data_IF_431164874205
#
_entry.id   IF_431164874205
#
_cell.length_a   1.000
_cell.length_b   1.000
_cell.length_c   1.000
_cell.angle_alpha   90.00
_cell.angle_beta   90.00
_cell.angle_gamma   90.00
#
_symmetry.space_group_name_H-M   'P 1'
#
loop_
_entity.id
_entity.type
_entity.pdbx_description
1 polymer ?
#
# COMPACT_ATOMS: atom_id res chain seq x y z
N UNK A 1 -39.83 -88.94 13.16
CA UNK A 1 -40.83 -88.03 12.63
C UNK A 1 -39.96 -86.67 12.78
N UNK A 2 -39.24 -86.36 12.44
CA UNK A 2 -38.22 -84.76 12.33
C UNK A 2 -39.15 -84.19 12.14
N UNK A 3 -39.72 -82.84 13.22
CA UNK A 3 -40.51 -81.93 12.33
C UNK A 3 -39.17 -80.66 12.23
N UNK A 4 -39.59 -79.99 11.15
CA UNK A 4 -38.98 -78.77 10.37
C UNK A 4 -39.48 -77.51 10.89
N UNK A 5 -38.53 -76.87 11.78
CA UNK A 5 -38.54 -75.42 11.85
C UNK A 5 -38.88 -74.60 10.92
N UNK A 6 -39.46 -73.32 11.18
CA UNK A 6 -40.11 -72.37 9.98
C UNK A 6 -38.94 -71.68 9.71
N UNK A 7 -38.10 -71.13 8.45
CA UNK A 7 -36.96 -69.99 8.44
C UNK A 7 -37.67 -68.80 8.75
N UNK A 8 -36.65 -67.95 9.46
CA UNK A 8 -37.42 -66.68 9.51
C UNK A 8 -37.48 -65.48 8.40
N UNK A 9 -38.09 -64.36 8.08
CA UNK A 9 -38.45 -63.84 7.14
C UNK A 9 -37.01 -62.89 7.08
N UNK A 10 -36.65 -62.06 5.81
CA UNK A 10 -35.16 -61.61 5.27
C UNK A 10 -35.31 -60.20 5.92
N UNK A 11 -34.73 -59.93 6.47
CA UNK A 11 -34.27 -58.31 6.71
C UNK A 11 -34.19 -57.68 5.25
N UNK A 12 -34.81 -56.78 5.19
CA UNK A 12 -34.89 -55.53 4.39
C UNK A 12 -33.47 -54.78 4.56
N UNK A 13 -32.27 -54.66 3.11
CA UNK A 13 -31.41 -54.01 3.54
C UNK A 13 -31.94 -52.24 3.58
N UNK A 14 -31.47 -51.31 4.33
CA UNK A 14 -31.61 -50.09 4.42
C UNK A 14 -30.67 -49.23 3.48
N UNK A 15 -31.33 -48.71 2.31
CA UNK A 15 -30.47 -48.01 1.28
C UNK A 15 -30.10 -46.66 2.29
N UNK A 16 -28.23 -46.48 2.15
CA UNK A 16 -27.78 -45.54 2.73
C UNK A 16 -28.11 -44.03 1.75
N UNK A 17 -28.54 -43.49 2.17
CA UNK A 17 -28.79 -41.88 1.15
C UNK A 17 -27.28 -41.64 0.68
N UNK A 18 -27.19 -41.56 -0.57
CA UNK A 18 -26.64 -41.23 -1.89
C UNK A 18 -26.04 -39.54 -1.19
N UNK A 19 -24.78 -39.73 -0.90
CA UNK A 19 -23.80 -38.92 -0.58
C UNK A 19 -24.01 -37.32 -1.69
N UNK A 20 -25.10 -36.69 -1.91
CA UNK A 20 -24.72 -36.04 -3.06
C UNK A 20 -22.72 -35.07 -3.01
N UNK A 21 -22.26 -35.43 -4.26
CA UNK A 21 -21.37 -34.88 -4.57
C UNK A 21 -21.30 -33.33 -4.78
N UNK A 22 -21.18 -32.35 -3.50
CA UNK A 22 -21.25 -31.06 -4.12
C UNK A 22 -20.09 -30.87 -5.42
N UNK A 23 -20.78 -30.44 -6.52
CA UNK A 23 -20.10 -29.90 -7.42
C UNK A 23 -18.97 -28.84 -7.15
N UNK A 24 -17.72 -28.85 -7.09
CA UNK A 24 -17.18 -27.16 -7.10
C UNK A 24 -17.46 -26.71 -8.77
N UNK A 25 -18.24 -25.81 -8.64
CA UNK A 25 -18.20 -25.04 -10.06
C UNK A 25 -17.79 -23.95 -9.30
N UNK A 26 -16.85 -23.69 -10.81
CA UNK A 26 -16.19 -22.63 -11.14
C UNK A 26 -16.98 -21.27 -10.51
N UNK A 27 -15.93 -20.19 -9.49
CA UNK A 27 -17.03 -19.24 -9.40
C UNK A 27 -16.89 -18.36 -10.23
N UNK A 28 -18.28 -17.73 -10.32
CA UNK A 28 -18.21 -16.82 -11.05
C UNK A 28 -17.42 -15.85 -11.29
N UNK A 29 -17.44 -14.94 -12.06
CA UNK A 29 -16.27 -14.13 -12.50
C UNK A 29 -16.61 -13.06 -11.26
N UNK A 30 -17.91 -12.12 -10.95
CA UNK A 30 -18.00 -11.56 -10.12
C UNK A 30 -17.71 -12.18 -8.71
N UNK A 31 -17.75 -13.41 -8.44
CA UNK A 31 -17.37 -13.90 -6.63
C UNK A 31 -15.85 -13.42 -6.58
N UNK A 32 -14.64 -13.87 -8.19
CA UNK A 32 -13.83 -13.89 -7.82
C UNK A 32 -13.22 -12.49 -7.44
N UNK A 33 -13.83 -11.58 -7.84
CA UNK A 33 -13.58 -10.11 -8.22
C UNK A 33 -13.73 -9.74 -6.63
N UNK A 34 -14.82 -10.09 -6.21
CA UNK A 34 -15.03 -10.00 -4.56
C UNK A 34 -14.19 -10.82 -3.75
N UNK A 35 -13.88 -11.99 -4.08
CA UNK A 35 -12.84 -12.70 -3.28
C UNK A 35 -11.38 -12.07 -3.35
N UNK A 36 -11.02 -11.58 -4.10
CA UNK A 36 -10.03 -11.32 -4.46
C UNK A 36 -9.60 -9.89 -3.58
N UNK A 37 -10.76 -8.96 -4.15
CA UNK A 37 -11.03 -7.78 -2.98
C UNK A 37 -10.89 -7.73 -1.20
N UNK A 38 -11.71 -8.47 -0.67
CA UNK A 38 -11.96 -9.16 0.86
C UNK A 38 -11.01 -9.79 0.89
N UNK A 39 -9.51 -10.74 0.69
CA UNK A 39 -8.36 -10.60 0.91
C UNK A 39 -7.39 -9.26 0.90
N UNK A 40 -8.04 -8.81 0.17
CA UNK A 40 -7.00 -7.40 0.18
C UNK A 40 -7.29 -6.33 1.44
N UNK A 41 -8.58 -6.04 1.56
CA UNK A 41 -8.85 -5.84 2.55
C UNK A 41 -8.36 -6.05 3.89
N UNK A 42 -8.65 -7.37 3.95
CA UNK A 42 -8.21 -8.27 5.20
C UNK A 42 -6.97 -8.12 5.78
N UNK A 43 -6.14 -8.34 4.75
CA UNK A 43 -4.02 -7.83 4.83
C UNK A 43 -4.10 -6.63 5.34
N UNK A 44 -4.60 -5.48 4.55
CA UNK A 44 -4.94 -4.49 5.13
C UNK A 44 -4.88 -4.31 6.74
N UNK A 45 -6.42 -4.44 6.61
CA UNK A 45 -6.41 -4.24 8.41
C UNK A 45 -5.69 -4.90 9.21
N UNK A 46 -4.74 -6.22 8.58
CA UNK A 46 -4.05 -6.66 10.07
C UNK A 46 -2.64 -5.67 9.54
N UNK A 47 -2.39 -5.08 8.82
CA UNK A 47 -1.16 -4.15 8.54
C UNK A 47 -1.19 -3.37 9.12
N UNK A 48 -2.30 -2.54 9.75
CA UNK A 48 -2.78 -1.25 10.62
C UNK A 48 -2.59 -1.96 11.78
N UNK A 49 -2.53 -2.71 12.08
CA UNK A 49 -2.42 -3.64 13.87
C UNK A 49 -0.85 -3.75 14.22
N UNK A 50 -0.48 -4.43 13.26
CA UNK A 50 0.48 -5.89 13.25
C UNK A 50 2.10 -5.27 12.41
N UNK A 51 3.16 -5.19 12.63
CA UNK A 51 4.43 -5.32 11.91
C UNK A 51 4.32 -6.35 10.48
N UNK A 52 4.58 -5.86 9.42
CA UNK A 52 4.35 -6.88 7.93
C UNK A 52 4.88 -7.76 8.21
N UNK A 53 6.16 -8.59 9.03
CA UNK A 53 6.77 -9.75 9.29
C UNK A 53 5.59 -10.38 9.81
N UNK A 54 4.59 -9.97 10.56
CA UNK A 54 3.72 -11.05 11.48
C UNK A 54 2.27 -11.38 10.57
N UNK A 55 2.17 -10.49 9.45
CA UNK A 55 1.41 -10.77 8.83
C UNK A 55 1.88 -11.82 7.60
N UNK A 56 0.98 -13.55 7.84
CA UNK A 56 1.13 -14.29 7.06
C UNK A 56 0.13 -14.52 6.07
N UNK A 57 0.24 -15.59 5.19
CA UNK A 57 -1.17 -15.54 3.95
C UNK A 57 -1.91 -16.42 4.76
N UNK A 58 -1.92 -17.43 5.72
CA UNK A 58 -2.47 -18.25 6.68
C UNK A 58 -3.57 -16.95 7.88
N UNK A 59 -2.77 -15.95 8.16
CA UNK A 59 -3.64 -15.02 9.14
C UNK A 59 -4.53 -14.48 8.24
N UNK A 60 -4.20 -14.22 7.09
CA UNK A 60 -4.96 -13.16 5.72
C UNK A 60 -6.23 -13.97 5.15
N UNK A 61 -5.89 -15.89 5.42
CA UNK A 61 -7.20 -16.54 5.26
C UNK A 61 -8.05 -16.35 6.33
N UNK A 62 -7.14 -16.54 7.41
CA UNK A 62 -8.49 -16.88 8.29
C UNK A 62 -9.11 -15.13 8.76
N UNK A 63 -8.40 -14.31 8.21
CA UNK A 63 -9.30 -12.93 8.32
C UNK A 63 -10.35 -12.30 7.35
N UNK A 64 -9.84 -12.70 6.79
CA UNK A 64 -10.62 -12.82 4.82
C UNK A 64 -12.50 -14.14 5.29
N UNK A 65 -12.28 -14.87 5.86
CA UNK A 65 -12.88 -15.62 6.24
C UNK A 65 -13.40 -16.67 5.08
N UNK A 66 -11.77 -16.81 4.35
CA UNK A 66 -11.03 -17.59 2.70
C UNK A 66 -10.59 -19.01 2.98
N UNK A 67 -11.11 -19.75 2.46
CA UNK A 67 -9.90 -21.13 2.13
C UNK A 67 -8.78 -20.41 1.93
N UNK A 68 -7.18 -20.92 2.67
CA UNK A 68 -5.80 -20.65 2.17
C UNK A 68 -5.70 -21.24 0.86
N UNK A 69 -6.20 -21.82 0.17
CA UNK A 69 -5.69 -22.09 -1.60
C UNK A 69 -6.62 -21.34 -2.03
N UNK A 70 -7.92 -20.58 -1.74
CA UNK A 70 -8.71 -19.56 -2.48
C UNK A 70 -7.03 -18.16 -2.23
N UNK A 71 -6.66 -18.14 -1.23
CA UNK A 71 -5.22 -16.57 -1.04
C UNK A 71 -4.07 -17.12 -1.93
N UNK A 72 -3.80 -18.55 -2.50
CA UNK A 72 -2.41 -18.55 -3.02
C UNK A 72 -2.96 -18.46 -4.50
N UNK A 73 -4.70 -18.98 -5.06
CA UNK A 73 -4.90 -19.01 -6.21
C UNK A 73 -4.87 -17.57 -6.76
N UNK A 74 -4.79 -16.66 -5.98
CA UNK A 74 -5.24 -15.26 -6.27
C UNK A 74 -3.89 -14.99 -6.04
N UNK A 75 -3.09 -15.08 -5.36
CA UNK A 75 -1.45 -14.06 -5.03
C UNK A 75 -0.69 -15.34 -5.10
N UNK A 76 0.45 -15.49 -6.37
CA UNK A 76 1.54 -16.57 -6.22
C UNK A 76 2.29 -16.82 -4.85
N UNK A 77 2.16 -15.54 -4.04
CA UNK A 77 3.20 -15.58 -2.79
C UNK A 77 2.49 -14.52 -1.83
N UNK A 78 3.39 -14.25 -0.64
CA UNK A 78 3.05 -13.15 0.59
C UNK A 78 3.35 -11.81 -0.41
N UNK A 79 4.49 -11.62 -1.07
CA UNK A 79 5.12 -10.39 -1.50
C UNK A 79 4.16 -9.79 -2.47
N UNK A 80 4.10 -10.66 -3.36
CA UNK A 80 2.85 -10.21 -4.64
C UNK A 80 1.09 -9.95 -3.57
N UNK A 81 1.08 -10.40 -2.60
CA UNK A 81 -0.28 -10.42 -1.65
C UNK A 81 0.23 -8.41 -1.32
N UNK A 82 0.69 -8.74 -0.73
CA UNK A 82 1.50 -7.32 0.27
C UNK A 82 1.87 -5.84 -0.73
N UNK A 83 2.12 -6.47 -1.96
CA UNK A 83 2.53 -5.27 -2.98
C UNK A 83 0.67 -4.90 -3.70
N UNK A 84 0.00 -5.93 -3.77
CA UNK A 84 -1.99 -5.51 -4.32
C UNK A 84 -2.20 -4.78 -2.92
N UNK A 85 -1.59 -4.99 -1.65
CA UNK A 85 -2.22 -3.49 -0.80
C UNK A 85 -1.91 -2.26 -0.71
N UNK A 86 -0.72 -2.53 -0.91
CA UNK A 86 0.27 -1.54 -1.52
C UNK A 86 -0.44 -0.64 -2.46
N UNK A 87 -1.03 -1.24 -3.57
CA UNK A 87 -1.51 -0.50 -5.32
C UNK A 87 -3.21 -0.35 -4.57
N UNK A 88 -3.30 -0.76 -3.81
CA UNK A 88 -4.72 -0.69 -2.79
C UNK A 88 -4.85 0.12 -1.93
N UNK A 89 -4.23 0.46 -1.61
CA UNK A 89 -3.76 1.66 -0.79
C UNK A 89 -3.62 2.81 -1.71
N UNK A 90 -2.68 3.35 -2.70
CA UNK A 90 -2.73 4.17 -3.23
C UNK A 90 -4.08 4.39 -4.53
N UNK A 91 -4.46 3.69 -5.03
CA UNK A 91 -5.67 3.98 -5.49
C UNK A 91 -6.87 4.87 -4.66
N UNK A 92 -7.24 3.76 -3.24
CA UNK A 92 -7.72 5.19 -2.43
C UNK A 92 -7.52 6.29 -2.20
N UNK A 93 -5.94 6.21 -2.01
CA UNK A 93 -5.21 7.61 -2.18
C UNK A 93 -5.30 8.01 -3.74
N UNK A 94 -5.65 9.06 -4.34
CA UNK A 94 -6.06 9.21 -5.19
C UNK A 94 -5.55 11.07 -5.29
N UNK A 95 -4.31 10.88 -5.56
CA UNK A 95 -3.87 12.67 -5.63
C UNK A 95 -5.13 13.69 -6.15
N UNK A 96 -4.79 14.58 -5.75
CA UNK A 96 -6.21 15.60 -6.63
C UNK A 96 -5.59 15.80 -7.88
N UNK A 97 -5.97 15.76 -8.71
CA UNK A 97 -5.58 16.69 -9.75
C UNK A 97 -4.57 17.27 -9.75
N UNK A 98 -3.36 17.84 -10.64
CA UNK A 98 -2.44 18.99 -10.77
C UNK A 98 -3.41 20.10 -10.87
N UNK A 99 -3.78 20.89 -9.44
CA UNK A 99 -4.27 22.21 -10.00
C UNK A 99 -3.54 23.17 -11.19
N UNK A 100 -4.58 24.04 -11.68
CA UNK A 100 -3.66 24.79 -13.04
C UNK A 100 -3.21 25.87 -12.20
N UNK A 101 -2.40 25.89 -11.12
CA UNK A 101 -1.88 26.67 -10.59
C UNK A 101 -0.37 26.72 -10.99
N UNK A 102 0.92 27.59 -11.11
CA UNK A 102 2.10 27.48 -11.03
C UNK A 102 2.70 26.81 -10.81
N UNK A 103 3.68 26.09 -11.79
CA UNK A 103 4.37 24.81 -10.46
C UNK A 103 5.07 24.74 -9.33
N UNK A 104 5.20 26.37 -8.64
CA UNK A 104 5.52 26.47 -7.21
C UNK A 104 4.30 26.30 -6.44
N UNK A 105 3.46 26.59 -7.21
CA UNK A 105 1.38 26.40 -6.15
C UNK A 105 1.73 24.53 -6.72
N UNK A 106 1.70 23.93 -7.60
CA UNK A 106 1.78 22.58 -7.23
C UNK A 106 2.59 21.76 -6.88
N UNK A 107 3.87 22.16 -6.35
CA UNK A 107 5.34 21.39 -5.76
C UNK A 107 4.23 21.71 -4.10
N UNK A 108 3.69 22.91 -3.70
CA UNK A 108 3.21 23.28 -2.69
C UNK A 108 2.12 22.21 -2.25
N UNK A 109 0.98 21.78 -3.17
CA UNK A 109 0.33 20.85 -3.00
C UNK A 109 0.73 19.30 -2.84
N UNK A 110 1.68 19.21 -3.45
CA UNK A 110 2.71 17.83 -3.61
C UNK A 110 3.05 17.84 -1.93
N UNK A 111 3.80 18.31 -1.55
CA UNK A 111 4.34 18.41 -0.24
C UNK A 111 3.14 18.36 0.62
N UNK A 112 2.15 19.00 0.80
CA UNK A 112 1.27 19.05 1.58
C UNK A 112 0.50 17.57 1.69
N UNK A 113 0.10 17.16 0.05
CA UNK A 113 -0.43 15.84 -0.07
C UNK A 113 0.30 14.61 0.52
N UNK A 114 1.41 15.00 0.10
CA UNK A 114 2.64 14.01 0.91
C UNK A 114 2.75 13.53 2.59
N UNK A 115 3.25 14.78 3.15
CA UNK A 115 2.52 14.97 4.75
C UNK A 115 1.34 14.31 5.24
N UNK A 116 0.29 14.80 4.62
CA UNK A 116 -1.18 14.20 4.80
C UNK A 116 -0.78 12.26 4.37
N UNK A 117 -0.52 12.04 3.80
CA UNK A 117 -0.47 10.87 3.24
C UNK A 117 0.49 10.00 4.41
N UNK A 118 1.26 10.57 4.24
CA UNK A 118 2.49 9.91 5.50
C UNK A 118 2.02 9.87 6.76
N UNK A 119 1.23 10.84 7.11
CA UNK A 119 0.49 11.17 8.88
C UNK A 119 -0.83 9.44 9.06
N UNK A 120 -1.48 9.73 7.15
CA UNK A 120 -2.83 8.67 7.20
C UNK A 120 -2.11 7.19 7.53
N UNK A 121 -0.91 7.13 6.41
CA UNK A 121 -0.64 5.92 6.00
C UNK A 121 0.81 5.16 6.65
N UNK A 122 0.94 5.45 7.94
CA UNK A 122 1.99 5.00 8.74
C UNK A 122 2.77 3.85 8.78
N UNK A 123 1.47 2.76 7.70
CA UNK A 123 1.87 1.21 8.06
C UNK A 123 2.45 1.10 6.63
N UNK A 124 2.17 2.04 5.80
CA UNK A 124 2.41 1.82 4.04
C UNK A 124 3.97 2.20 4.03
N UNK A 125 4.42 2.85 4.48
CA UNK A 125 6.41 3.31 4.19
C UNK A 125 7.36 1.87 4.59
N UNK A 126 6.53 1.25 5.84
CA UNK A 126 7.12 -0.01 6.74
C UNK A 126 7.19 -1.16 5.68
N UNK A 127 6.01 -1.15 5.10
CA UNK A 127 5.31 -2.18 3.93
C UNK A 127 6.25 -1.91 2.61
N UNK A 128 6.45 -0.80 2.22
CA UNK A 128 7.27 -0.46 1.23
C UNK A 128 8.69 -0.73 1.08
N UNK A 129 9.67 -0.39 2.01
CA UNK A 129 10.69 -0.45 2.51
C UNK A 129 11.41 -2.05 3.05
N UNK A 130 10.59 -2.55 3.96
CA UNK A 130 10.50 -3.60 4.48
C UNK A 130 10.22 -4.54 3.80
N UNK A 131 9.29 -4.80 2.72
CA UNK A 131 9.05 -5.78 2.00
C UNK A 131 8.89 -5.88 0.40
N UNK A 132 8.23 -4.59 0.19
CA UNK A 132 8.42 -4.40 -1.31
C UNK A 132 9.79 -4.27 -1.55
N UNK A 133 10.36 -3.26 -1.52
CA UNK A 133 11.63 -2.94 -1.91
C UNK A 133 12.85 -3.62 -1.92
N UNK A 134 12.76 -4.69 -0.62
CA UNK A 134 13.61 -6.22 -0.53
C UNK A 134 12.85 -7.65 -1.27
N UNK A 135 11.61 -7.31 -1.72
CA UNK A 135 11.30 -8.52 -2.02
C UNK A 135 11.99 -9.57 -3.31
N UNK A 136 12.20 -10.40 -3.09
CA UNK A 136 12.29 -11.27 -4.17
C UNK A 136 11.51 -11.51 -5.54
N UNK A 137 10.60 -11.33 -5.61
CA UNK A 137 9.40 -11.74 -6.49
C UNK A 137 10.45 -10.27 -7.86
N UNK A 138 10.80 -10.46 -9.00
CA UNK A 138 11.43 -9.74 -9.86
C UNK A 138 9.90 -8.87 -10.54
N UNK A 139 8.84 -9.17 -10.55
CA UNK A 139 7.25 -8.36 -10.50
C UNK A 139 7.47 -7.85 -9.58
N UNK A 140 7.95 -7.92 -8.56
CA UNK A 140 7.40 -6.68 -6.99
C UNK A 140 8.31 -5.36 -7.43
N UNK A 141 9.42 -5.83 -7.57
CA UNK A 141 10.55 -4.69 -7.48
C UNK A 141 10.55 -4.14 -8.95
N UNK A 142 10.03 -4.61 -9.79
CA UNK A 142 9.52 -3.71 -11.17
C UNK A 142 8.77 -2.67 -11.11
N UNK A 143 7.37 -3.19 -10.35
CA UNK A 143 6.40 -2.13 -10.12
C UNK A 143 7.00 -1.54 -8.93
N UNK A 144 7.57 -1.70 -7.93
CA UNK A 144 8.07 -0.72 -7.23
C UNK A 144 8.85 0.54 -7.57
N UNK A 145 9.68 0.15 -8.28
CA UNK A 145 10.32 0.84 -9.34
C UNK A 145 9.21 2.07 -10.13
N UNK A 146 8.33 1.26 -11.14
CA UNK A 146 7.54 2.08 -11.51
C UNK A 146 6.63 3.49 -11.13
N UNK A 147 6.48 2.70 -9.69
CA UNK A 147 5.35 3.72 -8.64
C UNK A 147 6.32 4.71 -8.40
N UNK A 148 7.90 4.91 -8.00
CA UNK A 148 8.74 5.67 -7.76
C UNK A 148 9.08 6.89 -8.98
N UNK A 149 9.23 6.15 -10.40
CA UNK A 149 9.73 6.41 -11.70
C UNK A 149 8.65 7.36 -11.89
N UNK A 150 7.61 7.14 -11.74
CA UNK A 150 6.13 8.37 -12.13
C UNK A 150 6.42 9.48 -10.70
N UNK A 151 6.65 9.28 -9.95
CA UNK A 151 6.87 10.12 -8.64
C UNK A 151 8.13 11.36 -8.84
N UNK A 152 9.26 10.82 -9.64
CA UNK A 152 10.40 11.49 -10.02
C UNK A 152 10.02 12.00 -11.38
N UNK A 153 9.55 11.44 -11.88
CA UNK A 153 9.06 12.57 -13.22
C UNK A 153 8.14 13.20 -12.89
N UNK A 154 7.32 13.14 -11.93
CA UNK A 154 6.49 14.09 -11.81
C UNK A 154 6.70 15.59 -11.47
N UNK A 155 8.35 15.07 -10.32
CA UNK A 155 9.07 16.51 -9.81
C UNK A 155 9.95 17.45 -10.50
N UNK A 156 10.37 16.06 -11.51
CA UNK A 156 11.60 16.52 -12.48
C UNK A 156 10.61 17.45 -13.48
N UNK A 157 9.30 17.47 -14.04
CA UNK A 157 9.04 18.43 -14.62
C UNK A 157 8.21 20.09 -14.08
N UNK A 158 8.17 19.58 -12.41
CA UNK A 158 7.93 20.81 -11.64
C UNK A 158 9.27 21.77 -11.65
N UNK A 159 10.54 21.14 -11.42
CA UNK A 159 11.76 21.28 -11.33
C UNK A 159 12.31 22.40 -12.60
N UNK A 160 12.35 21.93 -13.66
CA UNK A 160 12.95 22.61 -15.00
C UNK A 160 11.91 22.13 -16.02
N UNK A 161 10.95 22.91 -16.14
CA UNK A 161 10.32 22.18 -18.29
C UNK A 161 11.30 22.08 -18.91
N UNK A 162 12.44 23.37 -19.06
CA UNK A 162 13.31 23.42 -19.98
C UNK A 162 14.13 23.10 -19.95
N UNK A 163 14.91 22.20 -18.81
CA UNK A 163 16.61 21.80 -18.36
C UNK A 163 16.38 20.75 -19.33
N UNK A 164 18.24 20.17 -19.30
CA UNK A 164 18.08 18.81 -19.86
C UNK A 164 17.49 17.85 -19.08
N UNK A 165 17.54 16.65 -19.67
CA UNK A 165 16.63 15.41 -18.67
C UNK A 165 17.53 14.64 -17.37
N UNK A 166 18.84 14.73 -17.62
CA UNK A 166 19.74 14.11 -17.12
C UNK A 166 20.15 14.78 -15.11
N UNK A 167 19.90 16.18 -15.48
CA UNK A 167 19.96 16.85 -14.38
C UNK A 167 19.42 17.02 -13.94
N UNK A 168 17.49 17.36 -14.68
CA UNK A 168 16.18 17.53 -14.05
C UNK A 168 16.12 15.71 -13.09
N UNK A 169 16.51 14.83 -13.38
CA UNK A 169 16.08 13.75 -13.23
C UNK A 169 17.14 13.25 -11.89
N UNK A 170 18.16 13.84 -11.83
CA UNK A 170 18.92 13.68 -10.34
C UNK A 170 18.44 14.32 -9.42
N UNK A 171 18.19 15.86 -9.43
CA UNK A 171 17.54 16.80 -8.57
C UNK A 171 16.20 16.19 -8.20
N UNK A 172 14.66 15.78 -9.15
CA UNK A 172 13.78 15.30 -8.86
C UNK A 172 13.89 14.04 -7.90
N UNK A 173 14.82 13.21 -8.42
CA UNK A 173 15.01 11.99 -7.15
C UNK A 173 15.75 12.20 -5.93
N UNK A 174 16.79 13.19 -5.36
CA UNK A 174 17.30 13.67 -4.29
C UNK A 174 16.08 13.96 -3.80
N UNK A 175 14.93 14.57 -4.07
CA UNK A 175 13.93 15.95 -3.50
C UNK A 175 12.67 15.12 -3.19
N UNK A 176 12.71 14.00 -3.89
CA UNK A 176 11.42 12.39 -4.00
C UNK A 176 12.00 12.07 -2.59
N UNK A 177 13.18 11.65 -2.27
CA UNK A 177 14.39 10.88 -0.94
C UNK A 177 13.56 12.35 -0.11
N UNK A 178 14.14 13.02 0.10
CA UNK A 178 14.50 14.05 0.47
C UNK A 178 12.98 14.67 1.02
N UNK A 179 11.99 14.45 -0.01
CA UNK A 179 10.22 15.13 0.86
C UNK A 179 9.66 13.98 1.68
N UNK A 180 10.15 12.48 0.79
CA UNK A 180 9.42 11.12 1.59
C UNK A 180 10.29 11.27 2.91
N UNK A 181 11.24 11.32 3.34
CA UNK A 181 12.03 11.17 4.53
C UNK A 181 11.60 12.27 5.16
N UNK A 182 11.33 13.83 5.13
CA UNK A 182 10.91 14.73 5.99
C UNK A 182 9.58 14.11 6.34
N UNK A 183 8.58 13.85 5.32
CA UNK A 183 7.24 13.85 6.08
C UNK A 183 6.96 12.47 6.97
N UNK A 184 7.85 11.21 6.17
CA UNK A 184 7.58 9.86 6.73
C UNK A 184 8.45 10.16 8.19
N UNK A 185 9.68 10.65 8.45
CA UNK A 185 9.97 10.81 9.82
C UNK A 185 9.26 11.41 10.98
N UNK A 186 8.84 12.33 10.40
CA UNK A 186 7.57 13.40 11.55
C UNK A 186 6.61 12.96 11.69
N UNK A 187 5.89 11.89 10.73
CA UNK A 187 4.99 11.01 10.84
C UNK A 187 5.17 9.57 11.99
N UNK A 188 6.55 9.38 11.71
CA UNK A 188 6.73 7.61 12.97
C UNK A 188 6.96 8.81 14.15
N UNK A 189 7.72 9.92 14.13
CA UNK A 189 8.24 10.17 15.29
C UNK A 189 7.52 11.19 16.38
N UNK A 190 6.06 11.22 15.95
CA UNK A 190 4.97 12.02 16.54
C UNK A 190 5.17 12.06 18.71
N UNK A 191 5.31 10.34 19.06
CA UNK A 191 5.28 10.55 20.34
C UNK A 191 6.86 11.04 20.55
N UNK A 192 7.86 10.97 19.91
CA UNK A 192 9.22 11.42 20.52
C UNK A 192 9.09 13.52 20.52
N UNK A 193 8.38 13.65 19.06
CA UNK A 193 8.45 15.23 18.64
C UNK A 193 7.40 16.05 19.57
N UNK A 194 6.21 15.13 19.73
CA UNK A 194 5.09 16.22 20.22
C UNK A 194 5.44 16.79 22.10
N UNK A 195 6.09 16.24 22.58
CA UNK A 195 6.66 16.24 24.11
C UNK A 195 7.44 17.50 23.95
N UNK A 196 8.04 17.74 23.16
CA UNK A 196 9.21 18.79 22.90
C UNK A 196 8.56 20.14 21.89
N UNK A 197 7.20 19.96 21.49
CA UNK A 197 6.73 21.35 21.00
C UNK A 197 6.32 22.25 22.36
N UNK A 198 5.76 23.63 22.34
CA UNK A 198 5.18 24.17 23.02
C UNK A 198 3.92 23.54 23.74
N UNK A 199 3.83 23.90 24.89
CA UNK A 199 2.48 23.32 25.75
C UNK A 199 1.46 23.90 25.12
N UNK A 200 0.78 24.89 24.54
CA UNK A 200 0.20 25.21 24.05
C UNK A 200 -0.54 25.30 22.56
N UNK A 201 0.26 24.12 22.01
CA UNK A 201 0.10 23.80 20.77
C UNK A 201 -0.30 22.02 20.80
N UNK A 202 -1.61 22.21 19.80
CA UNK A 202 -2.13 20.85 19.41
C UNK A 202 -1.40 20.09 18.75
N UNK A 203 -1.63 18.74 18.45
CA UNK A 203 -0.91 18.09 17.80
C UNK A 203 -1.64 18.66 16.16
N UNK A 204 -2.23 19.12 15.93
CA UNK A 204 -2.78 19.64 14.61
C UNK A 204 -1.62 20.52 14.51
N UNK A 205 -1.60 21.66 15.62
CA UNK A 205 -1.18 22.89 15.00
C UNK A 205 0.60 22.77 14.77
N UNK A 206 0.62 21.49 15.40
CA UNK A 206 2.45 21.11 15.29
C UNK A 206 2.45 20.63 13.83
N UNK A 207 2.08 20.01 13.26
CA UNK A 207 1.43 19.17 11.93
C UNK A 207 1.32 20.50 11.04
N UNK A 208 0.89 21.21 11.30
CA UNK A 208 0.72 22.59 10.32
C UNK A 208 1.78 23.29 9.65
N UNK A 209 2.33 23.74 11.03
CA UNK A 209 3.46 24.54 11.23
C UNK A 209 4.79 23.92 10.79
N UNK A 210 4.77 22.27 10.77
CA UNK A 210 5.90 21.57 10.03
C UNK A 210 5.44 21.23 8.64
N UNK A 211 4.65 21.53 8.37
CA UNK A 211 3.99 21.45 6.76
C UNK A 211 4.60 22.66 6.33
N UNK A 212 4.34 24.25 6.72
CA UNK A 212 4.92 25.44 6.49
C UNK A 212 5.92 25.41 6.51
N UNK A 213 7.26 25.02 7.46
CA UNK A 213 8.25 24.99 7.54
C UNK A 213 9.17 24.18 6.49
N UNK A 214 8.54 22.26 6.12
CA UNK A 214 8.87 22.09 4.66
C UNK A 214 8.84 22.41 3.63
N UNK A 215 7.26 23.09 3.83
CA UNK A 215 7.45 23.88 2.40
C UNK A 215 8.02 25.20 1.97
N UNK A 216 8.47 26.05 3.31
CA UNK A 216 9.47 27.46 2.53
C UNK A 216 11.21 26.63 2.36
N UNK A 217 11.40 25.16 3.21
CA UNK A 217 12.68 24.97 3.21
C UNK A 217 12.53 24.38 1.73
N UNK A 218 11.96 23.56 1.67
CA UNK A 218 11.96 23.15 0.06
C UNK A 218 12.27 24.13 -0.84
N UNK A 219 11.10 25.12 -0.75
CA UNK A 219 10.63 26.39 -2.25
C UNK A 219 11.91 26.69 -2.22
N UNK A 220 12.55 27.31 -1.21
CA UNK A 220 13.56 28.21 -0.84
C UNK A 220 15.09 27.49 -1.33
N UNK A 221 15.28 26.51 -0.59
CA UNK A 221 16.04 25.41 -1.78
C UNK A 221 15.96 25.31 -2.74
N UNK A 222 15.09 25.01 -3.95
CA UNK A 222 15.19 25.41 -5.02
C UNK A 222 15.47 26.37 -5.83
N UNK A 223 14.75 27.70 -5.35
CA UNK A 223 14.79 28.90 -5.65
C UNK A 223 15.90 29.37 -6.10
N UNK A 224 17.73 28.75 -4.45
CA UNK A 224 18.74 28.90 -4.45
C UNK A 224 19.36 28.73 -5.94
N UNK A 225 19.21 27.42 -5.47
CA UNK A 225 19.83 26.30 -6.79
C UNK A 225 19.60 26.66 -8.60
N UNK A 226 18.52 27.10 -8.74
CA UNK A 226 17.76 27.91 -9.92
C UNK A 226 18.77 28.47 -10.03
N UNK A 227 18.65 30.07 -9.12
CA UNK A 227 19.56 30.94 -9.50
C UNK A 227 21.37 30.64 -9.30
N UNK A 228 21.31 29.71 -8.67
CA UNK A 228 23.10 29.60 -9.08
C UNK A 228 23.38 28.86 -10.21
N UNK A 229 22.49 28.04 -10.83
CA UNK A 229 22.66 27.84 -12.38
C UNK A 229 22.25 28.66 -13.23
N UNK A 230 21.57 29.73 -13.17
CA UNK A 230 21.51 30.58 -14.20
C UNK A 230 22.46 31.66 -14.63
N UNK A 231 23.17 31.63 -13.10
CA UNK A 231 24.73 32.39 -13.05
C UNK A 231 25.90 31.91 -13.39
N UNK A 232 26.04 30.84 -13.90
CA UNK A 232 27.33 30.14 -14.37
C UNK A 232 26.84 30.05 -15.97
N UNK A 233 26.40 31.08 -16.52
CA UNK A 233 26.20 30.78 -18.08
C UNK A 233 26.45 32.76 -18.26
#
# INVERSE_FOLDING_TARGET
MKKKLPKPPGRKAATAPARTRRSRGRPSASKGIVGRHSIIVAARQLLEKMAPHQVTMALIARKAGVDPALVRYYFADREVLLFAVVENILADWAPRPPSDAAPKGQLSEHLANMLEFSSRMRSMQRLMVEECAMAKSASVRSRVRELNDLAVQYLARLLRPDGDAATRSCDALFLHVAVIGMCEFFAAAQAMILPLAPKNMSPADVAARYQDFIQSLVLDGIRKQLRAADGKH
#
